data_IF_668747193696
#
_entry.id   IF_668747193696
#
_cell.length_a   1.000
_cell.length_b   1.000
_cell.length_c   1.000
_cell.angle_alpha   90.00
_cell.angle_beta   90.00
_cell.angle_gamma   90.00
#
_symmetry.space_group_name_H-M   'P 1'
#
loop_
_entity.id
_entity.type
_entity.pdbx_description
1 polymer ?
#
# COMPACT_ATOMS: atom_id res chain seq x y z
N UNK A 1 24.95 0.50 2.96
CA UNK A 1 23.89 -0.55 2.65
C UNK A 1 22.67 0.47 2.66
N UNK A 2 22.38 1.39 1.37
CA UNK A 2 20.95 1.69 2.05
C UNK A 2 19.83 0.79 1.91
N UNK A 3 19.92 -0.20 2.10
CA UNK A 3 18.63 -1.31 1.76
C UNK A 3 17.32 -0.62 2.63
N UNK A 4 17.69 -0.12 4.27
CA UNK A 4 16.66 0.08 4.83
C UNK A 4 15.88 1.47 4.39
N UNK A 5 16.71 2.77 4.04
CA UNK A 5 16.63 3.65 3.69
C UNK A 5 15.43 3.73 2.26
N UNK A 6 15.91 2.86 1.19
CA UNK A 6 15.10 2.54 0.25
C UNK A 6 13.83 1.78 0.96
N UNK A 7 13.82 0.77 1.46
CA UNK A 7 12.42 -0.24 2.08
C UNK A 7 11.31 1.36 2.89
N UNK A 8 12.16 2.07 3.84
CA UNK A 8 11.45 3.00 4.27
C UNK A 8 10.80 4.45 3.26
N UNK A 9 11.89 4.24 2.15
CA UNK A 9 11.11 5.07 0.96
C UNK A 9 9.82 4.08 0.11
N UNK A 10 9.83 3.26 0.04
CA UNK A 10 8.72 2.25 -0.46
C UNK A 10 7.76 2.29 0.26
N UNK A 11 8.12 2.38 1.57
CA UNK A 11 6.42 1.98 2.63
C UNK A 11 5.40 3.50 2.42
N UNK A 12 6.45 4.32 2.41
CA UNK A 12 6.36 5.93 2.24
C UNK A 12 5.58 6.66 1.14
N UNK A 13 6.51 5.91 -0.11
CA UNK A 13 5.33 6.10 -1.18
C UNK A 13 4.19 5.39 -1.29
N UNK A 14 4.17 4.01 -0.89
CA UNK A 14 2.87 3.58 -0.93
C UNK A 14 1.64 4.36 0.02
N UNK A 15 2.14 4.47 0.98
CA UNK A 15 1.44 5.71 1.77
C UNK A 15 0.49 6.74 1.13
N UNK A 16 1.67 6.97 0.47
CA UNK A 16 1.08 8.20 -0.50
C UNK A 16 0.32 8.22 -1.29
N UNK A 17 1.10 6.99 -1.86
CA UNK A 17 -0.40 6.34 -3.33
C UNK A 17 -1.62 6.53 -2.77
N UNK A 18 -2.12 5.78 -1.85
CA UNK A 18 -3.03 5.55 -0.70
C UNK A 18 -3.70 6.39 -0.58
N UNK A 19 -3.22 7.41 -0.04
CA UNK A 19 -3.64 8.85 0.80
C UNK A 19 -4.18 9.68 -0.79
N UNK A 20 -4.17 9.48 -1.88
CA UNK A 20 -4.10 9.99 -2.78
C UNK A 20 -5.35 9.35 -3.39
N UNK A 21 -5.22 8.18 -3.73
CA UNK A 21 -6.04 7.52 -4.20
C UNK A 21 -7.51 7.23 -3.30
N UNK A 22 -7.50 7.56 -2.09
CA UNK A 22 -8.62 7.73 -1.34
C UNK A 22 -9.49 8.86 -1.48
N UNK A 23 -8.79 10.19 -1.87
CA UNK A 23 -9.25 11.33 -1.92
C UNK A 23 -9.96 11.66 -3.33
N UNK A 24 -10.08 10.74 -4.50
CA UNK A 24 -10.47 10.51 -5.44
C UNK A 24 -12.13 10.54 -5.13
N UNK A 25 -12.80 10.84 -6.20
CA UNK A 25 -14.20 10.10 -6.42
C UNK A 25 -14.65 8.88 -6.56
N UNK A 26 -15.44 8.58 -5.42
CA UNK A 26 -15.38 6.87 -5.09
C UNK A 26 -15.43 6.23 -6.50
N UNK A 27 -16.49 6.32 -7.67
CA UNK A 27 -16.24 5.60 -9.28
C UNK A 27 -15.05 5.04 -9.50
N UNK A 28 -13.44 6.48 -9.67
CA UNK A 28 -12.57 5.99 -9.63
C UNK A 28 -11.54 5.41 -8.78
N UNK A 29 -11.95 5.36 -7.56
CA UNK A 29 -11.00 4.71 -6.39
C UNK A 29 -10.78 3.07 -6.70
N UNK A 30 -11.88 2.57 -7.14
CA UNK A 30 -11.84 1.17 -7.52
C UNK A 30 -11.13 0.73 -8.53
N UNK A 31 -10.40 1.20 -9.66
CA UNK A 31 -9.16 0.87 -10.43
C UNK A 31 -8.19 0.96 -10.05
N UNK A 32 -7.38 1.91 -9.60
CA UNK A 32 -6.64 2.05 -8.66
C UNK A 32 -6.35 1.67 -6.83
N UNK A 33 -6.99 2.00 -6.28
CA UNK A 33 -7.04 0.52 -5.07
C UNK A 33 -7.03 -0.76 -6.04
N UNK A 34 -7.35 -1.24 -6.79
CA UNK A 34 -7.28 -3.12 -7.52
C UNK A 34 -6.07 -3.21 -8.08
N UNK A 35 -5.17 -1.76 -8.47
CA UNK A 35 -3.45 -1.82 -8.65
C UNK A 35 -2.74 -1.55 -7.38
N UNK A 36 -2.93 -0.78 -6.56
CA UNK A 36 -2.34 -0.76 -5.24
C UNK A 36 -2.38 -2.03 -4.36
N UNK A 37 -3.65 -2.86 -4.10
CA UNK A 37 -3.76 -4.12 -3.70
C UNK A 37 -2.34 -5.17 -4.50
N UNK A 38 -2.79 -5.20 -5.84
CA UNK A 38 -1.36 -6.04 -6.53
C UNK A 38 -0.14 -5.51 -6.01
N UNK A 39 0.18 -4.45 -5.92
CA UNK A 39 1.65 -3.64 -5.12
C UNK A 39 1.72 -3.98 -4.24
N UNK A 40 0.80 -4.26 -2.92
CA UNK A 40 0.33 -4.57 -1.39
C UNK A 40 0.64 -5.95 -1.63
N UNK A 41 0.30 -7.12 -2.29
CA UNK A 41 0.65 -8.55 -2.87
C UNK A 41 2.05 -8.56 -3.09
N UNK A 42 2.32 -7.55 -4.34
CA UNK A 42 4.19 -7.83 -4.42
C UNK A 42 4.73 -7.46 -3.23
N UNK A 43 4.64 -6.65 -2.47
CA UNK A 43 5.50 -6.42 -1.40
C UNK A 43 5.95 -7.46 -0.42
N UNK A 44 5.08 -8.43 -0.34
CA UNK A 44 4.83 -9.34 0.59
C UNK A 44 6.55 -10.58 0.27
N UNK A 45 6.71 -10.66 -1.29
CA UNK A 45 8.09 -11.20 -1.69
C UNK A 45 9.43 -10.28 -1.38
N UNK A 46 9.44 -9.02 -0.54
CA UNK A 46 10.23 -7.81 -0.75
C UNK A 46 10.95 -8.23 0.44
N UNK A 47 10.53 -8.96 1.21
CA UNK A 47 11.27 -8.98 2.59
C UNK A 47 11.23 -7.76 3.58
N UNK A 48 11.84 -7.92 4.52
CA UNK A 48 12.53 -6.41 5.58
C UNK A 48 11.09 -6.36 5.95
N UNK A 49 10.22 -6.64 6.22
CA UNK A 49 9.02 -6.35 6.55
C UNK A 49 8.00 -4.96 5.85
N UNK A 50 8.52 -4.78 4.97
CA UNK A 50 7.45 -3.82 3.82
C UNK A 50 5.43 -4.50 3.22
N UNK A 51 6.05 -6.07 3.21
CA UNK A 51 4.57 -6.65 3.50
C UNK A 51 3.47 -6.17 4.25
N UNK A 52 4.29 -6.48 5.61
CA UNK A 52 3.57 -6.11 6.97
C UNK A 52 2.95 -4.84 7.05
N UNK A 53 4.15 -3.67 6.65
CA UNK A 53 3.95 -2.39 6.81
C UNK A 53 2.62 -1.80 5.23
N UNK A 54 2.84 -2.29 4.74
CA UNK A 54 2.14 -2.56 3.60
C UNK A 54 0.72 -2.89 4.00
N UNK A 55 0.47 -3.94 5.11
CA UNK A 55 -0.94 -4.21 5.11
C UNK A 55 -1.38 -4.04 6.49
N UNK A 56 -0.29 -3.37 7.27
CA UNK A 56 -1.00 -2.19 8.22
C UNK A 56 -1.05 -1.19 7.90
N UNK A 57 -1.06 -0.33 6.60
CA UNK A 57 -1.32 0.88 5.81
C UNK A 57 -3.05 0.72 5.31
N UNK A 58 -2.88 -0.53 4.69
CA UNK A 58 -3.89 -0.94 4.01
C UNK A 58 -5.07 -1.65 5.15
N UNK A 59 -5.05 -1.82 6.64
CA UNK A 59 -5.71 -1.90 7.24
C UNK A 59 -6.35 -0.56 7.93
N UNK A 60 -5.51 0.51 8.15
CA UNK A 60 -5.64 1.43 8.88
C UNK A 60 -6.91 2.55 8.00
N UNK A 61 -6.62 2.09 6.62
CA UNK A 61 -7.30 2.81 5.61
C UNK A 61 -8.75 2.00 5.36
N UNK A 62 -9.43 1.07 6.34
CA UNK A 62 -10.35 0.43 6.53
C UNK A 62 -11.02 -0.54 4.91
N UNK A 63 -9.51 -0.95 4.33
CA UNK A 63 -9.35 -1.77 3.04
C UNK A 63 -9.37 -3.22 3.59
N UNK A 64 -8.99 -3.94 4.39
CA UNK A 64 -9.01 -5.43 4.69
C UNK A 64 -10.78 -5.61 4.55
N UNK A 65 -11.33 -7.07 3.79
CA UNK A 65 -12.61 -7.11 3.30
C UNK A 65 -13.14 -7.09 4.83
N UNK A 66 -14.55 -7.36 4.79
CA UNK A 66 -16.12 -7.52 5.18
C UNK A 66 -15.93 -9.09 4.57
N UNK A 67 -15.62 -9.81 5.16
CA UNK A 67 -15.82 -11.35 4.71
C UNK A 67 -17.19 -11.54 4.12
#
# INVERSE_FOLDING_TARGET
MDDDGFYDALVRMFEQALKYVLALPKAQQKAFLARLDRVRQLGQDVGWGVGDDFDHIWSEAGLEGDD
#
